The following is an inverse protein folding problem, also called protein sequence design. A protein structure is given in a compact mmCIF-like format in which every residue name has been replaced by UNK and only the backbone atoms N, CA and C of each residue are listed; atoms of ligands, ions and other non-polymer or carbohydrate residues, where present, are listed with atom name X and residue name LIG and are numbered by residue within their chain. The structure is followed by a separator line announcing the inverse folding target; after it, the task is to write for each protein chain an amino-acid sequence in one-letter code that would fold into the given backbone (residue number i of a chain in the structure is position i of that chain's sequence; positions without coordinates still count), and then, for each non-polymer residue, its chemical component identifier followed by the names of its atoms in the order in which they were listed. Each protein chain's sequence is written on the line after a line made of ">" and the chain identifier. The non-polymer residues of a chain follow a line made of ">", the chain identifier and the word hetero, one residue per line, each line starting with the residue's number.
data_IF_444090597513
#
_entry.id   IF_444090597513
#
_cell.length_a   1.000
_cell.length_b   1.000
_cell.length_c   1.000
_cell.angle_alpha   90.00
_cell.angle_beta   90.00
_cell.angle_gamma   90.00
#
_symmetry.space_group_name_H-M   'P 1'
#
loop_
_entity.id
_entity.type
_entity.pdbx_description
1 polymer ?
#
# COMPACT_ATOMS: atom_id res chain seq x y z
N UNK A 1 7.50 0.58 18.22
CA UNK A 1 6.65 0.67 16.83
C UNK A 1 5.11 1.32 17.16
N UNK A 2 4.86 0.92 17.89
CA UNK A 2 3.34 2.13 18.41
C UNK A 2 2.90 2.48 19.79
N UNK A 3 4.24 2.44 20.25
CA UNK A 3 3.96 3.61 21.68
C UNK A 3 4.45 4.47 21.65
N UNK A 4 3.00 4.81 21.26
CA UNK A 4 2.66 6.23 21.15
C UNK A 4 1.85 6.84 22.74
N UNK A 5 2.23 8.08 23.13
CA UNK A 5 1.47 8.39 24.34
C UNK A 5 0.50 9.02 23.80
N UNK A 6 -0.31 7.95 23.20
CA UNK A 6 -1.78 7.96 22.72
C UNK A 6 -2.81 8.14 24.44
N UNK A 7 -3.84 8.69 24.48
CA UNK A 7 -4.83 8.68 24.91
C UNK A 7 -6.03 7.46 24.85
N UNK A 8 -6.65 7.26 25.53
CA UNK A 8 -7.62 5.83 25.51
C UNK A 8 -8.58 6.38 24.25
N UNK A 9 -9.03 8.34 24.68
CA UNK A 9 -10.47 8.86 23.72
C UNK A 9 -9.26 9.95 23.11
N UNK A 10 -8.36 9.57 22.41
CA UNK A 10 -7.66 9.98 21.54
C UNK A 10 -8.82 10.17 19.92
N UNK A 11 -8.68 11.32 19.43
CA UNK A 11 -9.10 11.99 18.31
C UNK A 11 -8.56 10.74 16.97
N UNK A 12 -9.57 10.43 15.69
CA UNK A 12 -8.80 9.40 14.84
C UNK A 12 -8.00 10.34 14.30
N UNK A 13 -8.07 11.77 14.09
CA UNK A 13 -7.04 12.46 13.37
C UNK A 13 -5.60 12.29 14.05
N UNK A 14 -6.00 12.49 15.29
CA UNK A 14 -3.97 12.50 16.34
C UNK A 14 -3.58 10.84 16.09
N UNK A 15 -4.14 10.01 15.99
CA UNK A 15 -3.86 8.32 15.66
C UNK A 15 -3.11 8.46 14.39
N UNK A 16 -4.09 9.12 13.14
CA UNK A 16 -4.10 8.61 12.21
C UNK A 16 -2.37 9.76 11.85
N UNK A 17 -2.16 11.08 12.31
CA UNK A 17 -1.30 11.46 12.49
C UNK A 17 0.16 10.95 12.87
N UNK A 18 -0.05 10.06 13.92
CA UNK A 18 0.96 9.81 14.89
C UNK A 18 1.35 8.56 13.99
N UNK A 19 0.78 7.33 13.08
CA UNK A 19 1.24 6.42 12.69
C UNK A 19 1.73 7.18 11.42
N UNK A 20 1.18 8.04 10.69
CA UNK A 20 1.40 8.42 9.46
C UNK A 20 3.28 9.05 9.63
N UNK A 21 3.45 9.69 10.81
CA UNK A 21 4.35 10.30 11.02
C UNK A 21 6.01 9.35 11.72
N UNK A 22 5.08 7.91 11.71
CA UNK A 22 6.04 6.98 11.78
C UNK A 22 6.18 6.24 10.51
N UNK A 23 5.84 6.73 9.34
CA UNK A 23 6.25 6.36 8.04
C UNK A 23 4.99 5.18 7.35
N UNK A 24 4.10 4.89 8.65
CA UNK A 24 3.08 4.05 7.86
C UNK A 24 2.16 4.54 6.71
N UNK A 25 1.42 3.44 5.89
CA UNK A 25 0.70 4.25 5.01
C UNK A 25 -1.11 4.10 5.71
N UNK A 26 -1.28 5.29 5.78
CA UNK A 26 -2.78 5.58 6.54
C UNK A 26 -3.64 5.67 5.72
N UNK A 27 -5.14 5.08 5.98
CA UNK A 27 -5.96 5.67 4.84
C UNK A 27 -7.90 5.63 5.92
N UNK A 28 -8.76 6.43 6.41
CA UNK A 28 -10.04 6.42 6.88
C UNK A 28 -10.67 5.27 6.25
N UNK A 29 -11.42 4.51 7.64
CA UNK A 29 -12.36 3.40 7.36
C UNK A 29 -13.64 4.30 8.18
N UNK A 30 -14.66 3.87 7.53
CA UNK A 30 -16.25 4.54 8.83
C UNK A 30 -16.10 2.78 9.90
N UNK A 31 -16.22 3.58 11.05
CA UNK A 31 -16.51 3.06 12.48
C UNK A 31 -17.82 1.52 11.58
N UNK A 32 -18.75 1.74 11.78
CA UNK A 32 -20.12 1.21 11.50
C UNK A 32 -19.24 0.05 10.72
N UNK A 33 -18.75 0.01 9.33
CA UNK A 33 -19.12 -1.32 8.43
C UNK A 33 -17.35 -1.31 7.95
N UNK A 34 -16.26 -0.53 8.45
CA UNK A 34 -15.22 -0.71 8.50
C UNK A 34 -14.79 -0.75 6.46
N UNK A 35 -15.94 -0.07 5.63
CA UNK A 35 -15.44 0.45 4.43
C UNK A 35 -14.79 1.76 4.44
N UNK A 36 -14.13 1.98 3.55
CA UNK A 36 -13.92 3.29 2.76
C UNK A 36 -14.65 4.24 2.68
N UNK A 37 -15.08 5.28 3.36
CA UNK A 37 -16.24 6.22 3.54
C UNK A 37 -16.52 7.08 1.56
N UNK A 38 -17.25 7.07 1.70
CA UNK A 38 -17.78 7.93 -0.26
C UNK A 38 -16.77 8.89 -0.60
N UNK A 39 -16.24 9.80 0.02
CA UNK A 39 -15.34 10.79 -0.56
C UNK A 39 -13.97 10.38 -0.85
N UNK A 40 -13.55 8.49 -0.54
CA UNK A 40 -12.40 8.06 -0.49
C UNK A 40 -12.60 6.89 -1.56
N UNK A 41 -13.06 8.09 -2.66
CA UNK A 41 -13.05 6.88 -3.65
C UNK A 41 -11.92 6.48 -4.63
N UNK A 42 -11.44 5.18 -4.67
CA UNK A 42 -10.22 5.18 -5.50
C UNK A 42 -9.04 4.74 -4.66
N UNK A 43 -9.23 4.51 -3.44
CA UNK A 43 -8.74 4.51 -2.00
C UNK A 43 -7.55 3.43 -2.52
N UNK A 44 -7.77 2.35 -3.51
CA UNK A 44 -6.40 1.62 -3.77
C UNK A 44 -5.27 1.94 -4.08
N UNK A 45 -5.39 3.27 -4.27
CA UNK A 45 -3.70 3.47 -5.17
C UNK A 45 -2.63 4.15 -3.86
N UNK A 46 -3.43 4.09 -2.29
CA UNK A 46 -2.71 4.49 -1.64
C UNK A 46 -2.05 3.31 -1.03
N UNK A 47 -2.33 1.71 -1.50
CA UNK A 47 -1.16 0.67 -1.53
C UNK A 47 -0.03 1.03 -1.71
N UNK A 48 0.14 1.65 -2.97
CA UNK A 48 1.32 1.88 -3.90
C UNK A 48 2.17 3.41 -3.76
N UNK A 49 0.91 4.44 -3.58
CA UNK A 49 1.50 5.64 -3.45
C UNK A 49 1.20 6.06 -1.51
N UNK A 50 1.91 6.86 -1.09
CA UNK A 50 1.47 7.43 0.16
C UNK A 50 1.29 8.67 -0.26
N UNK A 51 0.11 9.23 0.77
CA UNK A 51 -0.73 10.36 0.64
C UNK A 51 0.20 11.50 1.38
N UNK A 52 -0.11 12.69 0.90
CA UNK A 52 0.55 14.09 1.66
C UNK A 52 0.21 14.25 3.08
N UNK A 53 1.11 14.23 4.05
CA UNK A 53 0.29 14.82 5.67
C UNK A 53 -0.87 15.29 5.49
N UNK A 54 -0.50 16.55 4.79
CA UNK A 54 -2.08 17.52 4.61
C UNK A 54 -3.27 16.64 4.37
N UNK A 55 -3.11 15.59 3.07
CA UNK A 55 -4.46 14.96 2.61
C UNK A 55 -4.59 13.98 4.06
N UNK A 56 -4.02 13.35 4.48
CA UNK A 56 -4.35 12.13 6.25
C UNK A 56 -5.02 13.26 6.30
N UNK A 57 -4.47 14.76 7.01
CA UNK A 57 -5.55 15.85 8.10
C UNK A 57 -6.69 15.84 7.39
N UNK A 58 -6.46 16.42 6.32
CA UNK A 58 -8.30 16.95 5.85
C UNK A 58 -8.92 15.40 5.57
N UNK A 59 -8.98 14.24 5.88
CA UNK A 59 -10.08 13.14 5.81
C UNK A 59 -10.16 12.92 6.74
N UNK A 60 -9.88 13.37 8.32
CA UNK A 60 -10.03 12.90 8.97
C UNK A 60 -10.48 14.40 10.54
N UNK A 61 -10.14 15.33 9.70
CA UNK A 61 -10.82 16.85 10.26
C UNK A 61 -12.49 16.82 10.31
N UNK A 62 -12.94 16.92 11.53
CA UNK A 62 -14.09 16.90 11.98
C UNK A 62 -14.59 15.96 11.75
N UNK A 63 -13.88 14.68 11.50
CA UNK A 63 -14.88 13.40 11.62
C UNK A 63 -14.76 12.32 12.96
N UNK A 64 -15.36 12.59 13.19
CA UNK A 64 -15.91 11.43 14.74
C UNK A 64 -16.21 10.12 14.64
N UNK A 65 -16.58 9.67 13.36
CA UNK A 65 -17.53 8.47 12.46
C UNK A 65 -16.22 7.56 12.32
N UNK A 66 -15.11 8.14 11.98
CA UNK A 66 -13.94 7.10 11.15
C UNK A 66 -13.65 6.21 12.12
N UNK A 67 -12.44 5.74 11.47
CA UNK A 67 -11.13 5.19 12.25
C UNK A 67 -10.53 5.11 11.43
N UNK A 68 -8.98 4.85 11.91
CA UNK A 68 -7.80 4.82 11.23
C UNK A 68 -6.99 3.37 10.94
N UNK A 69 -6.72 3.23 9.53
CA UNK A 69 -6.79 2.01 8.98
C UNK A 69 -5.13 1.93 8.51
N UNK A 70 -4.20 0.70 9.23
CA UNK A 70 -2.91 0.96 8.26
C UNK A 70 -2.78 0.22 7.40
N UNK A 71 -2.32 0.67 6.07
CA UNK A 71 -1.69 -0.84 5.23
C UNK A 71 -0.74 -1.38 5.02
N UNK A 72 -1.20 -2.69 5.09
CA UNK A 72 -0.09 -3.65 5.73
C UNK A 72 1.26 -3.89 4.53
N UNK A 73 1.81 -4.47 4.21
CA UNK A 73 2.98 -5.04 3.65
C UNK A 73 4.48 -4.52 4.05
N UNK A 74 5.34 -3.91 4.64
CA UNK A 74 6.24 -4.07 5.19
C UNK A 74 6.10 -5.08 6.57
N UNK A 75 4.70 -5.08 7.13
CA UNK A 75 4.60 -6.02 8.18
C UNK A 75 3.17 -6.83 7.88
N UNK A 76 3.16 -7.70 8.52
CA UNK A 76 1.54 -8.30 7.98
C UNK A 76 0.88 -8.68 9.62
N UNK A 77 -0.02 -8.91 9.63
CA UNK A 77 -1.05 -9.26 10.53
C UNK A 77 -1.94 -10.43 10.53
N UNK A 78 -1.89 -11.21 11.58
CA UNK A 78 -2.29 -12.64 11.97
C UNK A 78 -3.85 -12.35 12.67
N UNK A 79 -4.97 -11.96 12.02
CA UNK A 79 -6.37 -11.67 12.68
C UNK A 79 -6.86 -12.93 12.95
N UNK A 80 -7.41 -13.40 14.56
CA UNK A 80 -7.54 -14.43 15.33
C UNK A 80 -8.95 -13.83 15.95
N UNK A 81 -10.58 -14.02 15.62
CA UNK A 81 -11.43 -13.70 15.53
C UNK A 81 -11.94 -14.62 16.61
N UNK A 82 -11.35 -15.77 17.73
CA UNK A 82 -12.51 -16.65 18.30
C UNK A 82 -10.31 -16.86 19.70
N UNK A 83 -11.61 -17.19 20.82
CA UNK A 83 -10.43 -17.84 21.66
C UNK A 83 -9.62 -18.75 21.68
N UNK A 84 -10.08 -20.00 20.61
CA UNK A 84 -9.46 -20.92 19.75
C UNK A 84 -8.48 -20.43 18.80
N UNK A 85 -8.76 -19.88 17.85
CA UNK A 85 -7.92 -19.27 17.10
C UNK A 85 -6.78 -18.51 17.53
N UNK A 86 -7.13 -17.57 18.82
CA UNK A 86 -6.04 -16.92 19.48
C UNK A 86 -4.79 -18.18 20.23
N UNK A 87 -5.67 -18.92 20.83
CA UNK A 87 -4.52 -19.87 21.63
C UNK A 87 -3.66 -20.79 20.54
N UNK A 88 -4.64 -21.22 19.11
CA UNK A 88 -3.92 -21.68 18.09
C UNK A 88 -2.68 -20.98 17.65
N UNK A 89 -3.10 -19.48 17.03
CA UNK A 89 -1.86 -18.80 17.26
C UNK A 89 -0.55 -18.83 17.62
N UNK A 90 -0.84 -18.69 19.38
CA UNK A 90 0.14 -18.64 20.71
C UNK A 90 0.91 -19.95 20.53
N UNK A 91 0.10 -21.42 19.97
CA UNK A 91 1.25 -22.69 20.22
C UNK A 91 1.91 -22.81 18.59
N UNK A 92 1.08 -22.41 17.81
CA UNK A 92 1.30 -22.86 16.25
C UNK A 92 2.11 -22.21 15.77
N UNK A 93 2.51 -20.55 16.25
CA UNK A 93 3.26 -19.07 15.16
C UNK A 93 4.48 -18.47 16.47
N UNK A 94 5.82 -18.18 15.63
CA UNK A 94 6.62 -17.49 16.56
C UNK A 94 6.07 -16.38 17.52
N UNK A 95 6.45 -16.39 18.79
CA UNK A 95 6.21 -15.84 19.62
C UNK A 95 5.95 -14.15 18.94
N UNK A 96 4.78 -13.29 19.21
CA UNK A 96 4.70 -12.60 18.98
C UNK A 96 4.62 -11.00 20.14
N UNK A 97 5.91 -10.15 20.09
CA UNK A 97 6.06 -9.91 21.27
C UNK A 97 4.96 -7.89 20.66
N UNK A 98 4.38 -8.14 19.64
CA UNK A 98 3.29 -6.70 19.69
C UNK A 98 2.12 -7.25 18.91
N UNK A 99 0.84 -7.65 20.35
CA UNK A 99 -0.29 -8.04 19.85
C UNK A 99 -1.47 -6.72 19.80
N UNK A 100 -2.13 -6.61 19.23
CA UNK A 100 -3.72 -5.88 19.38
C UNK A 100 -4.61 -6.51 19.94
N UNK A 101 -5.28 -6.33 21.13
CA UNK A 101 -6.45 -6.54 21.31
C UNK A 101 -7.46 -5.77 20.30
N UNK A 102 -8.55 -6.48 19.91
CA UNK A 102 -10.09 -6.49 19.41
C UNK A 102 -10.99 -6.61 19.91
N UNK A 103 -11.90 -5.95 19.13
CA UNK A 103 -13.37 -6.38 19.85
C UNK A 103 -14.02 -7.60 19.65
N UNK A 104 -13.36 -9.01 19.39
CA UNK A 104 -13.67 -9.69 19.31
C UNK A 104 -11.86 -10.88 19.51
N UNK A 105 -11.37 -10.55 19.05
CA UNK A 105 -9.79 -11.36 19.32
C UNK A 105 -9.08 -10.89 19.61
N UNK A 106 -7.28 -11.02 18.60
CA UNK A 106 -6.54 -10.63 18.31
C UNK A 106 -5.75 -10.04 17.49
N UNK A 107 -5.18 -8.84 16.88
CA UNK A 107 -4.16 -9.15 15.81
C UNK A 107 -2.83 -9.23 15.94
N UNK A 108 -1.77 -10.37 15.91
CA UNK A 108 -0.49 -10.17 15.86
C UNK A 108 0.54 -9.78 14.88
N UNK A 109 0.96 -9.10 15.20
CA UNK A 109 2.40 -8.29 13.87
C UNK A 109 3.69 -9.29 13.84
N UNK A 110 3.29 -9.49 12.93
CA UNK A 110 4.76 -10.05 12.61
C UNK A 110 5.41 -9.39 11.23
N UNK A 111 6.81 -9.14 11.01
CA UNK A 111 7.65 -8.59 9.65
C UNK A 111 7.35 -9.69 8.62
N UNK A 112 7.24 -8.58 7.37
CA UNK A 112 6.45 -9.21 5.97
C UNK A 112 7.56 -9.09 5.25
N UNK A 113 9.02 -9.56 5.21
CA UNK A 113 9.96 -9.62 4.29
C UNK A 113 9.64 -10.38 2.83
N UNK A 114 8.91 -11.55 2.92
CA UNK A 114 8.73 -12.21 1.61
C UNK A 114 7.13 -11.84 0.94
N UNK A 115 6.93 -10.63 1.62
CA UNK A 115 5.55 -9.78 0.91
C UNK A 115 4.31 -11.12 1.00
N UNK A 116 4.41 -11.76 2.16
CA UNK A 116 2.99 -12.33 1.84
C UNK A 116 1.85 -11.33 1.57
N UNK A 117 0.50 -11.98 0.74
CA UNK A 117 -0.55 -11.28 0.52
C UNK A 117 -1.25 -11.36 1.20
N UNK A 118 -2.75 -11.07 1.21
CA UNK A 118 -4.12 -10.84 2.20
C UNK A 118 -4.63 -12.33 1.85
N UNK A 119 -4.74 -13.28 3.30
CA UNK A 119 -5.35 -14.62 2.83
C UNK A 119 -6.71 -14.35 3.68
N UNK A 120 -7.94 -14.39 3.24
CA UNK A 120 -8.79 -14.75 4.21
C UNK A 120 -9.28 -16.06 4.03
N UNK A 121 -9.60 -16.50 5.12
CA UNK A 121 -10.22 -17.98 5.58
C UNK A 121 -11.48 -18.00 5.24
N UNK A 122 -12.01 -19.01 4.34
CA UNK A 122 -13.55 -18.97 3.46
C UNK A 122 -14.14 -19.59 4.94
N UNK A 123 -15.30 -18.80 5.53
CA UNK A 123 -15.83 -19.58 6.52
C UNK A 123 -16.74 -19.89 5.74
N UNK A 124 -17.00 -21.15 6.72
CA UNK A 124 -18.33 -22.05 6.53
C UNK A 124 -19.25 -22.26 7.55
N UNK A 125 -20.43 -22.93 7.79
CA UNK A 125 -20.99 -23.12 9.06
C UNK A 125 -19.93 -24.67 9.85
N UNK A 126 -19.18 -25.48 9.20
CA UNK A 126 -18.43 -26.30 9.35
C UNK A 126 -16.94 -25.91 9.56
N UNK A 127 -16.63 -24.55 9.15
CA UNK A 127 -15.74 -24.12 9.62
C UNK A 127 -14.72 -24.46 10.91
N UNK A 128 -13.87 -24.80 11.64
CA UNK A 128 -13.10 -24.89 12.65
C UNK A 128 -13.38 -23.82 13.56
N UNK A 129 -13.34 -23.42 14.86
CA UNK A 129 -13.39 -22.04 15.39
C UNK A 129 -11.62 -21.64 15.49
N UNK A 130 -10.75 -22.51 15.19
CA UNK A 130 -9.51 -22.33 15.73
C UNK A 130 -9.14 -21.75 14.44
N UNK A 131 -9.78 -21.91 13.13
CA UNK A 131 -9.35 -22.09 11.81
C UNK A 131 -9.78 -20.29 11.21
N UNK A 132 -10.60 -19.54 12.11
CA UNK A 132 -11.33 -18.10 12.11
C UNK A 132 -9.90 -17.15 12.40
N UNK A 133 -8.61 -17.52 11.50
CA UNK A 133 -7.87 -16.89 11.27
C UNK A 133 -7.59 -16.24 9.79
N UNK A 134 -7.30 -14.84 9.85
CA UNK A 134 -7.19 -14.04 8.31
C UNK A 134 -5.96 -13.34 8.88
N UNK A 135 -5.07 -13.80 7.47
CA UNK A 135 -3.63 -13.02 7.31
C UNK A 135 -4.09 -11.46 6.22
N UNK A 136 -3.31 -10.62 6.98
CA UNK A 136 -3.29 -9.38 6.10
C UNK A 136 -2.16 -8.62 5.63
N UNK A 137 -1.86 -9.48 5.17
CA UNK A 137 -0.52 -8.82 4.04
C UNK A 137 -0.37 -7.65 3.03
N UNK A 138 0.56 -7.49 2.10
CA UNK A 138 0.64 -6.65 1.23
C UNK A 138 -0.83 -6.38 0.29
N UNK A 139 -1.27 -4.87 0.71
CA UNK A 139 -2.29 -4.26 0.14
C UNK A 139 -3.55 -4.64 0.94
N UNK A 140 -3.26 -4.94 2.00
CA UNK A 140 -4.46 -5.62 3.19
C UNK A 140 -4.86 -4.24 4.31
N UNK A 141 -6.22 -4.25 4.89
CA UNK A 141 -6.22 -3.19 5.46
C UNK A 141 -6.51 -3.92 7.36
N UNK A 142 -5.55 -3.16 8.11
CA UNK A 142 -5.71 -3.50 9.58
C UNK A 142 -6.64 -1.80 10.52
N UNK A 143 -7.21 -2.48 11.09
CA UNK A 143 -7.60 -1.40 11.95
C UNK A 143 -6.62 -0.99 13.31
N UNK A 144 -5.86 0.28 13.14
CA UNK A 144 -4.97 1.02 13.71
C UNK A 144 -5.07 0.50 15.30
N UNK A 145 -3.92 0.82 16.39
CA UNK A 145 -4.30 0.21 17.58
C UNK A 145 -5.00 2.12 18.08
N UNK A 146 -5.34 1.94 19.08
CA UNK A 146 -6.12 3.32 20.11
C UNK A 146 -7.03 3.55 19.49
N UNK A 147 -7.53 2.83 18.28
CA UNK A 147 -9.24 3.41 17.72
C UNK A 147 -9.95 2.40 18.06
N UNK A 148 -11.40 2.85 18.12
CA UNK A 148 -12.52 2.35 18.87
C UNK A 148 -13.37 1.52 17.72
N UNK A 149 -13.85 0.25 18.42
CA UNK A 149 -14.50 -0.49 17.50
C UNK A 149 -16.14 -0.45 17.55
N UNK A 150 -16.98 -0.38 16.70
CA UNK A 150 -18.52 -0.28 16.53
C UNK A 150 -18.87 -1.05 17.77
N UNK A 151 -18.50 -1.88 18.33
CA UNK A 151 -19.38 -2.08 20.16
C UNK A 151 -18.91 -1.45 20.47
N UNK A 152 -17.60 -0.34 20.86
CA UNK A 152 -17.43 0.84 21.71
C UNK A 152 -16.29 0.35 22.11
N UNK A 153 -15.22 -1.04 22.01
CA UNK A 153 -14.34 -1.44 22.85
C UNK A 153 -13.04 -0.97 21.86
N UNK A 154 -11.97 -0.83 22.61
CA UNK A 154 -10.86 -0.23 21.55
C UNK A 154 -10.22 -1.14 21.25
N UNK A 155 -9.58 -0.72 20.22
CA UNK A 155 -8.43 -1.77 19.90
C UNK A 155 -6.96 -1.25 20.39
N UNK A 156 -6.84 -2.14 21.54
CA UNK A 156 -5.63 -2.01 22.78
C UNK A 156 -4.87 -2.50 22.70
N UNK A 157 -3.24 -1.54 22.18
CA UNK A 157 -1.78 -2.68 22.20
C UNK A 157 -1.93 -3.17 23.27
N UNK A 158 -1.44 -4.80 23.22
CA UNK A 158 -0.26 -5.31 24.15
C UNK A 158 0.78 -5.59 24.38
N UNK A 159 1.69 -4.89 24.26
CA UNK A 159 3.47 -5.29 23.83
C UNK A 159 3.71 -5.99 25.26
N UNK A 160 4.58 -6.76 24.60
CA UNK A 160 5.60 -7.73 25.73
C UNK A 160 6.26 -7.10 26.55
N UNK A 161 6.37 -7.25 28.03
CA UNK A 161 7.50 -6.77 28.78
C UNK A 161 8.90 -7.42 28.49
N UNK A 162 10.17 -6.22 28.20
CA UNK A 162 10.91 -6.46 27.63
C UNK A 162 11.49 -6.70 26.19
N UNK A 163 10.64 -6.38 25.06
CA UNK A 163 10.63 -6.19 23.52
C UNK A 163 11.15 -5.00 23.57
N UNK A 164 11.83 -4.30 23.20
CA UNK A 164 11.68 -2.78 22.41
C UNK A 164 11.37 -3.07 20.94
N UNK A 165 10.80 -2.26 20.96
CA UNK A 165 9.80 -2.68 19.12
C UNK A 165 10.06 -0.95 18.32
N UNK A 166 10.87 -0.58 17.76
CA UNK A 166 11.01 0.74 17.16
C UNK A 166 10.39 0.58 15.73
N UNK A 167 10.99 -0.66 15.53
CA UNK A 167 10.22 -0.70 13.27
C UNK A 167 9.71 -2.21 13.42
N UNK A 168 9.14 -2.76 12.12
CA UNK A 168 8.58 -3.58 11.92
C UNK A 168 9.43 -4.90 11.86
N UNK A 169 11.04 -4.23 11.50
CA UNK A 169 11.98 -4.93 11.44
C UNK A 169 12.70 -5.61 12.90
N UNK A 170 11.69 -5.42 14.02
CA UNK A 170 11.97 -5.88 15.28
C UNK A 170 11.06 -7.04 15.37
N UNK A 171 10.21 -7.42 14.71
CA UNK A 171 9.06 -8.28 15.01
C UNK A 171 9.60 -9.36 13.82
N UNK A 172 9.11 -10.66 14.66
CA UNK A 172 8.95 -12.01 14.28
C UNK A 172 9.31 -11.92 12.59
N UNK A 173 9.97 -12.27 11.78
CA UNK A 173 9.74 -12.73 10.44
C UNK A 173 8.85 -13.36 10.68
N UNK A 174 7.95 -13.10 9.72
CA UNK A 174 6.69 -14.47 8.95
C UNK A 174 7.52 -15.18 7.83
N UNK A 175 7.46 -16.26 7.70
CA UNK A 175 7.70 -17.31 6.93
C UNK A 175 6.98 -18.17 6.17
N UNK A 176 7.20 -18.96 4.90
CA UNK A 176 6.29 -19.99 4.28
C UNK A 176 6.16 -20.87 5.29
N UNK A 177 7.04 -21.01 6.45
CA UNK A 177 6.52 -22.53 7.38
C UNK A 177 4.53 -21.92 8.07
N UNK A 178 4.97 -20.74 8.56
CA UNK A 178 4.16 -20.03 9.08
C UNK A 178 2.72 -19.84 8.03
N UNK A 179 2.90 -19.36 6.80
CA UNK A 179 2.41 -19.27 6.20
C UNK A 179 1.34 -20.41 5.70
N UNK A 180 2.34 -21.56 5.59
CA UNK A 180 1.77 -22.76 5.43
C UNK A 180 0.99 -23.43 6.18
N UNK A 181 0.78 -23.16 7.80
CA UNK A 181 0.73 -23.77 8.39
C UNK A 181 -0.80 -23.26 8.75
N UNK A 182 -1.37 -21.86 8.43
CA UNK A 182 -2.24 -20.96 8.46
C UNK A 182 -3.41 -21.26 7.28
N UNK A 183 -2.54 -21.32 5.75
CA UNK A 183 -3.27 -21.15 5.13
C UNK A 183 -3.60 -23.25 4.62
N UNK A 184 -3.11 -23.90 4.79
CA UNK A 184 -2.74 -25.65 4.32
C UNK A 184 -1.96 -25.84 3.34
N UNK A 185 -1.66 -24.28 2.55
CA UNK A 185 -1.27 -24.13 1.14
C UNK A 185 0.47 -24.09 1.27
N UNK A 186 1.31 -24.96 0.66
CA UNK A 186 2.79 -24.36 0.07
C UNK A 186 2.99 -22.88 -0.61
N UNK A 187 3.28 -22.03 0.06
CA UNK A 187 4.04 -20.93 -1.19
C UNK A 187 4.69 -21.60 -2.44
N UNK A 188 3.31 -22.06 -3.28
CA UNK A 188 3.56 -21.94 -4.64
C UNK A 188 3.91 -20.66 -4.79
N UNK A 189 5.41 -20.63 -5.49
CA UNK A 189 6.07 -19.45 -5.98
C UNK A 189 4.68 -18.15 -6.21
N UNK A 190 4.45 -17.33 -5.47
CA UNK A 190 3.63 -16.35 -5.50
C UNK A 190 4.83 -15.60 -5.53
N UNK A 191 5.75 -15.27 -6.22
CA UNK A 191 5.70 -14.03 -7.03
C UNK A 191 4.47 -13.67 -7.93
N UNK A 192 4.63 -12.58 -7.88
CA UNK A 192 3.52 -11.71 -8.19
C UNK A 192 3.13 -12.36 -9.37
N UNK A 193 2.33 -13.48 -10.01
CA UNK A 193 1.62 -13.48 -10.98
C UNK A 193 0.57 -13.05 -10.97
N UNK A 194 1.23 -11.89 -11.49
CA UNK A 194 -0.13 -11.57 -12.25
C UNK A 194 -0.73 -12.87 -13.37
N UNK A 195 -1.57 -13.76 -12.56
CA UNK A 195 -1.69 -14.92 -13.42
C UNK A 195 -1.06 -14.47 -14.55
N UNK A 196 -0.49 -15.32 -15.16
CA UNK A 196 -0.03 -14.95 -17.04
C UNK A 196 -1.52 -15.42 -17.23
N UNK A 197 -2.30 -14.43 -17.59
CA UNK A 197 -3.49 -15.03 -18.75
C UNK A 197 -2.89 -16.10 -19.80
N UNK A 198 -3.45 -17.02 -19.78
CA UNK A 198 -2.90 -18.04 -20.37
C UNK A 198 -3.03 -17.51 -21.91
N UNK A 199 -1.77 -17.20 -22.75
CA UNK A 199 -1.77 -16.72 -24.13
C UNK A 199 -2.34 -18.15 -25.55
N UNK A 200 -2.13 -19.61 -24.19
CA UNK A 200 -2.72 -20.71 -25.47
C UNK A 200 -3.93 -20.94 -25.35
N UNK A 201 -5.56 -21.32 -25.44
CA UNK A 201 -6.48 -21.42 -25.48
C UNK A 201 -7.12 -21.89 -24.60
N UNK A 202 -7.95 -21.52 -23.08
CA UNK A 202 -8.75 -21.87 -22.65
C UNK A 202 -9.74 -22.70 -22.99
N UNK A 203 -10.37 -23.30 -21.48
CA UNK A 203 -12.02 -23.84 -21.53
C UNK A 203 -12.72 -23.70 -21.51
N UNK A 204 -14.11 -24.03 -21.68
CA UNK A 204 -15.31 -23.58 -21.29
C UNK A 204 -15.55 -22.83 -19.68
N UNK A 205 -16.01 -21.45 -19.47
CA UNK A 205 -15.84 -21.29 -18.16
C UNK A 205 -14.80 -20.24 -17.95
N UNK A 206 -13.51 -20.59 -18.29
CA UNK A 206 -12.37 -19.85 -17.79
C UNK A 206 -12.09 -18.58 -18.96
N UNK A 207 -13.51 -18.67 -20.15
CA UNK A 207 -12.87 -17.96 -21.98
C UNK A 207 -13.13 -16.66 -21.51
N UNK A 208 -13.84 -15.81 -21.11
CA UNK A 208 -14.57 -14.47 -20.48
C UNK A 208 -13.12 -13.40 -19.77
N UNK A 209 -13.01 -14.64 -18.43
CA UNK A 209 -11.99 -13.95 -17.44
C UNK A 209 -10.71 -13.90 -17.99
N UNK A 210 -10.29 -14.89 -18.76
CA UNK A 210 -8.92 -14.70 -20.00
C UNK A 210 -8.57 -13.88 -20.33
N UNK A 211 -9.76 -13.70 -21.23
CA UNK A 211 -10.07 -12.51 -22.25
C UNK A 211 -9.82 -10.49 -21.38
N UNK A 212 -10.87 -10.89 -20.71
CA UNK A 212 -10.53 -9.47 -19.96
C UNK A 212 -9.37 -8.89 -19.30
N UNK A 213 -8.18 -10.04 -18.96
CA UNK A 213 -7.38 -10.65 -18.01
C UNK A 213 -6.15 -9.88 -19.09
N UNK A 214 -5.95 -10.49 -20.35
CA UNK A 214 -5.48 -9.76 -21.35
C UNK A 214 -5.71 -8.42 -21.92
N UNK A 215 -7.01 -8.26 -21.85
CA UNK A 215 -7.81 -7.26 -22.69
C UNK A 215 -6.64 -5.88 -21.66
N UNK A 216 -7.22 -6.47 -20.31
CA UNK A 216 -6.60 -5.09 -19.22
C UNK A 216 -5.56 -5.06 -19.37
N UNK A 217 -4.87 -6.06 -19.40
CA UNK A 217 -3.18 -5.83 -19.39
C UNK A 217 -2.41 -5.42 -20.75
N UNK A 218 -2.85 -5.22 -21.61
CA UNK A 218 -2.86 -4.38 -23.44
C UNK A 218 -3.55 -3.34 -23.34
N UNK A 219 -4.22 -3.09 -22.41
CA UNK A 219 -4.60 -1.36 -22.33
C UNK A 219 -4.14 -0.53 -21.29
N UNK A 220 -3.58 -1.53 -20.09
CA UNK A 220 -2.78 -0.60 -19.29
C UNK A 220 -0.92 -0.32 -19.66
N UNK A 221 -1.03 -1.25 -20.41
CA UNK A 221 0.50 -0.68 -21.55
C UNK A 221 0.26 0.20 -22.71
N UNK A 222 -1.11 0.75 -22.68
CA UNK A 222 -0.97 1.59 -23.28
C UNK A 222 -1.13 1.42 -25.24
N UNK A 223 -1.62 0.10 -25.52
CA UNK A 223 -1.92 -0.31 -26.57
C UNK A 223 -3.01 -0.07 -27.27
N UNK A 224 -2.75 0.46 -28.16
CA UNK A 224 -3.87 0.43 -28.99
C UNK A 224 -5.10 -0.41 -29.13
N UNK A 225 -6.11 -0.01 -29.42
CA UNK A 225 -7.29 -0.27 -28.65
C UNK A 225 -8.06 -1.99 -30.24
N UNK A 226 -7.45 -1.64 -31.50
CA UNK A 226 -7.72 -2.04 -32.28
C UNK A 226 -7.03 -3.12 -32.45
N UNK A 227 -5.59 -3.01 -32.22
CA UNK A 227 -4.73 -4.13 -32.12
C UNK A 227 -5.32 -5.09 -31.04
N UNK A 228 -5.60 -4.64 -29.91
CA UNK A 228 -6.42 -5.48 -28.81
C UNK A 228 -7.06 -6.29 -28.62
N UNK A 229 -7.79 -6.16 -29.62
CA UNK A 229 -9.27 -6.54 -30.23
C UNK A 229 -8.55 -7.74 -31.49
N UNK A 230 -7.61 -7.62 -32.19
CA UNK A 230 -7.40 -8.77 -33.53
C UNK A 230 -6.38 -9.79 -32.66
N UNK A 231 -5.81 -9.21 -31.49
CA UNK A 231 -4.96 -10.23 -30.77
C UNK A 231 -5.79 -11.01 -30.31
N UNK A 232 -7.00 -10.66 -29.30
CA UNK A 232 -8.03 -11.69 -28.86
C UNK A 232 -8.69 -11.86 -29.43
N UNK A 233 -9.05 -11.46 -30.66
CA UNK A 233 -10.16 -12.53 -31.54
C UNK A 233 -9.13 -13.40 -32.05
N UNK A 234 -7.62 -13.41 -32.50
CA UNK A 234 -6.82 -14.64 -32.49
C UNK A 234 -6.57 -15.41 -31.56
N UNK A 235 -5.86 -15.43 -30.70
CA UNK A 235 -6.34 -16.10 -29.25
C UNK A 235 -7.45 -17.02 -28.88
N UNK A 236 -8.92 -16.28 -29.27
CA UNK A 236 -9.83 -16.59 -29.34
C UNK A 236 -10.35 -18.31 -30.09
N UNK A 237 -9.60 -18.35 -31.03
CA UNK A 237 -9.49 -19.25 -32.13
C UNK A 237 -9.18 -20.46 -31.17
N UNK A 238 -8.02 -20.34 -30.60
CA UNK A 238 -7.40 -21.60 -29.76
C UNK A 238 -8.26 -21.84 -28.50
N UNK A 239 -9.27 -21.36 -28.30
CA UNK A 239 -10.54 -21.58 -27.07
C UNK A 239 -11.74 -22.67 -27.62
N UNK A 240 -11.84 -23.50 -26.32
CA UNK A 240 -12.74 -24.51 -26.89
C UNK A 240 -13.88 -24.94 -25.97
N UNK A 241 -14.70 -24.74 -26.40
CA UNK A 241 -15.07 -23.84 -27.70
C UNK A 241 -14.63 -22.32 -27.68
N UNK A 242 -14.79 -21.72 -29.00
CA UNK A 242 -13.94 -20.42 -29.16
C UNK A 242 -15.87 -19.43 -28.52
N UNK A 243 -15.12 -18.29 -27.86
CA UNK A 243 -16.48 -17.98 -27.61
C UNK A 243 -16.90 -16.52 -28.91
N UNK A 244 -17.97 -16.55 -28.92
CA UNK A 244 -18.92 -15.64 -29.95
C UNK A 244 -18.15 -14.38 -30.52
N UNK A 245 -17.74 -13.80 -31.68
CA UNK A 245 -16.67 -12.74 -31.99
C UNK A 245 -17.70 -11.38 -30.90
N UNK A 246 -18.60 -10.93 -31.05
CA UNK A 246 -19.60 -10.23 -29.92
C UNK A 246 -19.18 -9.99 -28.85
N UNK A 247 -18.98 -11.23 -28.42
CA UNK A 247 -18.70 -11.23 -27.22
C UNK A 247 -17.34 -11.02 -27.02
N UNK A 248 -16.54 -11.34 -27.57
CA UNK A 248 -14.77 -10.69 -27.25
C UNK A 248 -14.78 -9.12 -27.81
N UNK A 249 -15.76 -8.72 -28.14
CA UNK A 249 -15.52 -7.22 -28.39
C UNK A 249 -16.11 -6.58 -27.32
N UNK A 250 -17.23 -7.45 -26.82
CA UNK A 250 -17.78 -6.24 -25.92
C UNK A 250 -16.89 -6.73 -24.32
N UNK A 251 -16.09 -7.57 -24.30
CA UNK A 251 -15.05 -7.83 -23.49
C UNK A 251 -14.32 -6.52 -23.09
N UNK A 252 -13.70 -6.36 -24.20
CA UNK A 252 -12.84 -5.42 -25.02
C UNK A 252 -13.01 -4.13 -24.00
N UNK A 253 -14.63 -3.61 -24.70
CA UNK A 253 -15.14 -2.09 -24.87
C UNK A 253 -15.43 -2.21 -23.02
N UNK A 254 -15.77 -2.99 -22.32
CA UNK A 254 -16.42 -3.15 -20.82
C UNK A 254 -14.88 -3.12 -20.20
N UNK A 255 -13.73 -3.80 -20.82
CA UNK A 255 -12.67 -3.33 -20.04
C UNK A 255 -11.90 -2.00 -20.13
N UNK A 256 -11.50 -1.37 -21.59
CA UNK A 256 -11.68 -0.04 -22.04
C UNK A 256 -12.44 0.89 -20.85
N UNK A 257 -13.30 0.77 -20.79
CA UNK A 257 -14.94 1.74 -20.16
C UNK A 257 -14.60 1.42 -18.78
N UNK A 258 -13.91 0.62 -17.91
CA UNK A 258 -13.23 0.14 -16.57
C UNK A 258 -12.20 1.05 -16.39
N UNK A 259 -11.64 1.00 -17.71
CA UNK A 259 -9.85 1.57 -17.29
C UNK A 259 -9.77 3.13 -17.72
N UNK A 260 -10.84 3.36 -18.62
CA UNK A 260 -11.12 5.31 -18.80
C UNK A 260 -11.63 5.17 -17.73
N UNK A 261 -12.91 5.00 -16.74
CA UNK A 261 -13.57 5.41 -15.70
C UNK A 261 -12.66 5.57 -14.43
N UNK A 262 -11.44 4.77 -14.38
CA UNK A 262 -10.40 4.95 -13.48
C UNK A 262 -9.53 5.55 -13.61
N UNK A 263 -9.03 6.26 -14.61
CA UNK A 263 -8.05 6.88 -15.22
C UNK A 263 -9.29 8.40 -15.33
N UNK A 264 -10.29 8.99 -15.40
CA UNK A 264 -11.25 9.85 -15.55
C UNK A 264 -11.19 10.06 -13.95
N UNK A 265 -11.63 8.90 -12.92
CA UNK A 265 -11.55 9.60 -11.91
C UNK A 265 -9.88 9.59 -11.02
N UNK A 266 -9.08 9.26 -11.61
CA UNK A 266 -7.57 10.22 -11.47
C UNK A 266 -7.39 11.98 -11.58
N UNK A 267 -8.03 12.09 -12.72
CA UNK A 267 -7.90 14.10 -12.64
C UNK A 267 -8.45 14.89 -11.66
N UNK A 268 -8.89 14.47 -10.38
CA UNK A 268 -9.31 15.49 -9.88
C UNK A 268 -8.01 15.75 -8.92
N UNK A 269 -6.70 15.61 -9.47
CA UNK A 269 -5.40 15.51 -8.45
C UNK A 269 -4.35 15.30 -9.53
N UNK A 270 -4.45 15.61 -11.30
CA UNK A 270 -3.61 16.06 -11.76
C UNK A 270 -3.50 17.65 -11.10
N UNK A 271 -2.45 18.31 -10.03
CA UNK A 271 -1.40 19.11 -10.70
C UNK A 271 -1.50 19.13 -12.25
N UNK A 272 -2.27 20.00 -13.05
CA UNK A 272 -1.51 20.07 -13.40
C UNK A 272 -0.11 20.75 -12.98
N UNK A 273 0.91 19.93 -13.87
CA UNK A 273 2.03 20.50 -13.95
C UNK A 273 2.09 21.70 -14.69
N UNK A 274 1.36 22.94 -13.42
CA UNK A 274 2.06 23.90 -13.95
C UNK A 274 3.39 23.93 -14.07
N UNK A 275 4.48 24.22 -14.64
CA UNK A 275 5.78 24.20 -14.67
C UNK A 275 6.47 24.78 -13.56
N UNK A 276 6.04 24.06 -12.27
CA UNK A 276 6.77 25.09 -10.91
C UNK A 276 8.36 24.89 -11.07
N UNK A 277 8.77 25.76 -11.91
CA UNK A 277 10.24 26.24 -12.45
C UNK A 277 10.45 26.97 -10.73
N UNK A 278 11.58 26.41 -9.96
CA UNK A 278 11.92 26.70 -9.20
C UNK A 278 12.00 28.29 -9.07
N UNK A 279 11.91 29.27 -8.46
CA UNK A 279 11.61 31.12 -8.36
C UNK A 279 13.17 31.45 -9.00
N UNK A 280 13.11 31.78 -9.87
CA UNK A 280 14.19 32.35 -11.08
C UNK A 280 15.42 32.80 -9.71
N UNK A 281 15.39 33.40 -8.71
CA UNK A 281 15.70 34.25 -7.95
C UNK A 281 16.55 32.56 -7.43
N UNK A 282 16.27 31.66 -7.32
CA UNK A 282 17.14 29.62 -7.02
C UNK A 282 18.05 30.01 -7.50
N UNK A 283 18.03 29.68 -8.96
CA UNK A 283 19.41 29.81 -9.92
C UNK A 283 20.23 30.97 -9.97
N UNK A 284 20.42 31.57 -9.18
CA UNK A 284 21.62 32.83 -8.72
C UNK A 284 21.74 32.66 -7.27
N UNK A 285 22.16 32.29 -6.69
CA UNK A 285 22.38 31.72 -5.52
C UNK A 285 23.70 32.11 -5.53
N UNK A 286 23.49 32.93 -3.52
CA UNK A 286 24.99 33.85 -3.45
C UNK A 286 25.62 33.14 -3.03
N UNK A 287 27.31 33.57 -3.34
CA UNK A 287 28.68 33.68 -3.01
C UNK A 287 29.03 32.17 -3.51
N UNK A 288 29.86 31.35 -3.03
CA UNK A 288 30.72 29.84 -3.81
C UNK A 288 29.71 28.82 -4.58
N UNK A 289 28.28 28.96 -3.58
CA UNK A 289 27.30 28.63 -4.28
C UNK A 289 26.85 28.12 -5.88
N UNK A 290 26.93 29.96 -6.17
CA UNK A 290 27.01 30.48 -7.51
C UNK A 290 27.79 30.01 -8.13
N UNK A 291 28.81 30.36 -8.11
CA UNK A 291 30.34 30.03 -8.75
C UNK A 291 30.32 28.01 -9.26
N UNK A 292 29.59 27.57 -8.33
CA UNK A 292 29.50 26.03 -8.38
C UNK A 292 28.33 25.90 -9.69
N UNK A 293 27.21 26.65 -9.08
CA UNK A 293 26.31 26.30 -10.07
C UNK A 293 26.75 27.14 -11.60
N UNK A 294 27.03 28.00 -12.12
CA UNK A 294 28.37 28.58 -12.71
C UNK A 294 28.84 27.55 -14.13
N UNK A 295 29.35 27.03 -12.80
CA UNK A 295 30.83 25.78 -13.40
C UNK A 295 29.76 24.89 -13.84
N UNK A 296 28.95 24.25 -13.02
CA UNK A 296 28.24 22.81 -13.80
C UNK A 296 27.19 23.73 -14.89
N UNK A 297 27.15 24.76 -15.35
CA UNK A 297 26.56 25.12 -16.49
C UNK A 297 26.99 25.15 -17.64
N UNK A 298 28.74 26.01 -17.57
CA UNK A 298 29.20 26.30 -18.41
C UNK A 298 30.07 24.91 -18.88
N UNK A 299 30.06 24.01 -18.41
CA UNK A 299 30.67 22.31 -18.61
C UNK A 299 28.89 21.13 -19.12
N UNK A 300 28.06 21.56 -19.00
CA UNK A 300 26.96 21.26 -19.77
C UNK A 300 27.23 21.48 -21.19
N UNK A 301 26.72 20.21 -21.78
CA UNK A 301 25.93 20.32 -23.32
C UNK A 301 24.84 21.04 -23.54
N UNK A 302 24.27 20.81 -22.37
CA UNK A 302 22.95 21.68 -22.88
C UNK A 302 22.78 22.45 -21.39
N UNK A 303 22.04 23.54 -21.45
CA UNK A 303 21.65 24.17 -19.81
C UNK A 303 20.62 23.48 -19.77
N UNK A 304 20.80 23.24 -18.25
CA UNK A 304 19.72 22.66 -17.04
C UNK A 304 19.85 22.85 -15.80
N UNK A 305 19.71 24.44 -15.64
CA UNK A 305 19.35 25.27 -14.28
C UNK A 305 19.01 24.65 -13.38
N UNK A 306 18.27 23.31 -13.27
CA UNK A 306 17.46 22.47 -12.10
C UNK A 306 18.21 21.40 -11.22
N UNK A 307 19.61 21.14 -13.16
CA UNK A 307 20.55 20.10 -12.11
C UNK A 307 21.51 21.05 -11.47
N UNK A 308 21.74 21.97 -12.66
CA UNK A 308 23.01 22.62 -12.01
C UNK A 308 23.30 23.13 -10.87
N UNK A 309 21.90 23.04 -10.41
CA UNK A 309 21.21 23.40 -9.06
C UNK A 309 21.63 22.62 -7.78
N UNK A 310 20.85 21.42 -8.19
CA UNK A 310 21.16 20.26 -7.28
C UNK A 310 22.74 19.37 -7.42
N UNK A 311 23.62 19.61 -8.51
CA UNK A 311 24.82 19.31 -8.47
C UNK A 311 25.26 20.53 -7.61
N UNK A 312 25.30 21.74 -7.62
CA UNK A 312 25.83 22.48 -6.85
C UNK A 312 25.75 22.26 -5.31
N UNK A 313 24.43 22.37 -4.92
CA UNK A 313 23.91 21.63 -3.62
C UNK A 313 24.79 20.75 -2.95
N UNK A 314 24.46 19.39 -3.99
CA UNK A 314 25.08 18.11 -3.58
C UNK A 314 26.71 18.29 -3.15
N UNK A 315 27.67 19.23 -4.12
CA UNK A 315 28.75 19.47 -3.73
C UNK A 315 29.49 20.33 -2.17
N UNK A 316 28.30 21.21 -2.24
CA UNK A 316 28.57 22.15 -0.92
C UNK A 316 28.13 21.58 0.20
N UNK A 317 26.85 20.74 0.01
CA UNK A 317 26.76 19.90 0.97
C UNK A 317 27.98 18.51 1.33
N UNK A 318 28.48 18.32 0.55
CA UNK A 318 29.92 17.24 0.74
C UNK A 318 30.97 17.90 1.43
N UNK A 319 31.03 19.46 0.76
CA UNK A 319 32.16 20.16 0.97
C UNK A 319 32.25 20.89 2.85
N UNK A 320 31.28 21.19 2.87
CA UNK A 320 30.26 21.62 4.20
C UNK A 320 30.42 20.74 5.00
N UNK A 321 30.44 19.42 4.89
CA UNK A 321 30.15 18.39 5.62
C UNK A 321 29.25 18.66 6.96
N UNK A 322 29.84 17.82 8.45
CA UNK A 322 28.76 18.57 9.22
C UNK A 322 28.99 19.44 10.29
N UNK A 323 29.77 20.53 9.17
CA UNK A 323 30.00 21.85 9.61
C UNK A 323 28.79 22.91 10.59
N UNK A 324 27.22 22.45 9.71
CA UNK A 324 26.26 23.14 10.31
C UNK A 324 25.04 22.38 11.13
N UNK A 325 24.42 22.34 12.03
CA UNK A 325 23.89 21.99 12.39
C UNK A 325 22.54 22.81 12.35
N UNK A 326 21.08 22.36 11.65
CA UNK A 326 20.39 22.88 11.82
C UNK A 326 19.42 22.73 13.34
N UNK A 327 18.60 23.95 13.64
CA UNK A 327 17.79 23.58 14.94
C UNK A 327 16.58 23.19 14.42
N UNK A 328 16.43 22.34 13.36
CA UNK A 328 15.34 21.50 12.89
C UNK A 328 15.45 20.02 13.29
N UNK A 329 14.75 19.59 14.40
CA UNK A 329 14.97 18.45 14.83
C UNK A 329 14.22 17.42 13.57
N UNK A 330 14.64 17.38 12.78
CA UNK A 330 13.98 16.23 11.43
C UNK A 330 14.33 16.31 9.73
N UNK A 331 15.64 16.85 9.98
CA UNK A 331 16.81 16.13 9.00
C UNK A 331 17.56 15.14 8.98
N UNK A 332 17.32 13.94 9.61
CA UNK A 332 18.26 12.89 9.12
C UNK A 332 19.20 13.46 7.94
N UNK A 333 20.48 13.65 8.68
CA UNK A 333 21.75 13.45 7.31
C UNK A 333 21.34 12.63 6.56
N UNK A 334 21.33 13.18 5.13
CA UNK A 334 21.73 12.63 3.75
C UNK A 334 23.14 11.98 3.67
N UNK A 335 23.05 10.79 3.78
CA UNK A 335 24.71 10.27 3.50
C UNK A 335 23.74 8.80 2.16
#
# INVERSE_FOLDING_TARGET
>A
MFDFNLSDDEAAIDIALAFYDEGYNVVPLQRSNKKPPPFLKGWEQYKNERPCRTTVQNWFEGQDNLVVALICGKFLVVDADSPEAMTWVEENLPTCPYKVRTGKGMHYYYNNPENYTTFATRRTNDTPVERLIDLRGVGGLIIAPYNRHANGQMYKPIPLPGWDIYDHKDLPDFTEKEFEKITGVPKQDSVVKTAPFSLTGVNEGSRNDNAARIAGYLISKNVNLDFVKIFLHNWNKENSPPLPQQEVASVVDNVKKTHDRKNQLAPLFVQTKEDIRPPEDLFNPPGLLKDMFNYCEEIAQVSQPELSLVAALSLASVTCGRIFKTNMNNFSSMY
#
